data_IF_261518902248
#
_entry.id   IF_261518902248
#
_cell.length_a   1.000
_cell.length_b   1.000
_cell.length_c   1.000
_cell.angle_alpha   90.00
_cell.angle_beta   90.00
_cell.angle_gamma   90.00
#
_symmetry.space_group_name_H-M   'P 1'
#
loop_
_entity.id
_entity.type
_entity.pdbx_description
1 polymer ?
#
# COMPACT_ATOMS: atom_id res chain seq x y z
N UNK A 1 -72.67 -20.72 5.68
CA UNK A 1 -71.18 -21.10 5.93
C UNK A 1 -70.92 -21.95 4.51
N UNK A 2 -71.50 -23.04 4.41
CA UNK A 2 -70.66 -23.48 2.86
C UNK A 2 -70.34 -22.73 1.84
N UNK A 3 -70.99 -21.73 1.67
CA UNK A 3 -71.43 -20.86 0.73
C UNK A 3 -69.88 -20.49 0.30
N UNK A 4 -69.43 -19.41 1.72
CA UNK A 4 -67.72 -19.06 1.95
C UNK A 4 -66.59 -19.66 1.51
N UNK A 5 -67.40 -20.84 2.04
CA UNK A 5 -65.94 -21.74 2.12
C UNK A 5 -65.67 -22.29 1.02
N UNK A 6 -66.31 -22.42 -0.12
CA UNK A 6 -66.01 -22.61 -1.56
C UNK A 6 -65.52 -21.88 -2.42
N UNK A 7 -66.03 -20.62 -2.13
CA UNK A 7 -65.29 -19.71 -2.63
C UNK A 7 -63.50 -18.95 -1.97
N UNK A 8 -63.34 -19.03 -0.58
CA UNK A 8 -62.24 -18.84 -0.04
C UNK A 8 -60.92 -19.90 -0.78
N UNK A 9 -61.32 -21.32 -1.03
CA UNK A 9 -61.08 -22.18 -2.02
C UNK A 9 -60.26 -22.16 -3.09
N UNK A 10 -61.20 -21.50 -4.21
CA UNK A 10 -60.74 -20.55 -5.10
C UNK A 10 -60.55 -19.65 -5.25
N UNK A 11 -60.28 -18.95 -4.46
CA UNK A 11 -59.09 -17.79 -4.27
C UNK A 11 -57.40 -18.22 -3.85
N UNK A 12 -57.65 -19.43 -3.16
CA UNK A 12 -56.46 -19.89 -2.68
C UNK A 12 -55.52 -19.88 -3.14
N UNK A 13 -55.79 -20.17 -4.19
CA UNK A 13 -54.23 -19.63 -5.63
C UNK A 13 -54.09 -18.62 -5.92
N UNK A 14 -54.68 -17.52 -6.24
CA UNK A 14 -54.77 -16.53 -6.52
C UNK A 14 -53.83 -15.77 -5.45
N UNK A 15 -54.55 -15.98 -4.11
CA UNK A 15 -53.79 -15.81 -2.55
C UNK A 15 -51.90 -15.89 -2.96
N UNK A 16 -52.46 -17.13 -3.08
CA UNK A 16 -50.57 -17.62 -3.07
C UNK A 16 -49.44 -17.04 -3.91
N UNK A 17 -50.01 -16.62 -5.63
CA UNK A 17 -49.38 -16.10 -6.27
C UNK A 17 -48.86 -14.84 -6.12
N UNK A 18 -49.52 -14.11 -5.41
CA UNK A 18 -49.73 -12.44 -4.65
C UNK A 18 -48.72 -12.73 -3.56
N UNK A 19 -49.16 -13.78 -2.47
CA UNK A 19 -47.95 -13.36 -1.55
C UNK A 19 -46.51 -14.03 -1.88
N UNK A 20 -46.08 -15.06 -3.27
CA UNK A 20 -45.06 -15.18 -3.97
C UNK A 20 -44.27 -13.86 -4.28
N UNK A 21 -45.35 -13.08 -5.01
CA UNK A 21 -45.18 -12.12 -5.75
C UNK A 21 -44.36 -11.36 -4.48
N UNK A 22 -45.17 -10.57 -3.42
CA UNK A 22 -44.83 -9.73 -2.91
C UNK A 22 -43.33 -10.04 -1.82
N UNK A 23 -43.42 -11.63 -1.77
CA UNK A 23 -41.99 -12.18 -1.03
C UNK A 23 -40.90 -11.51 -2.45
N UNK A 24 -41.30 -11.83 -3.55
CA UNK A 24 -40.01 -11.75 -4.22
C UNK A 24 -39.42 -10.27 -4.71
N UNK A 25 -40.68 -9.48 -4.89
CA UNK A 25 -40.55 -7.87 -4.72
C UNK A 25 -39.78 -7.37 -3.32
N UNK A 26 -39.78 -8.04 -1.96
CA UNK A 26 -39.71 -7.71 -0.82
C UNK A 26 -37.93 -8.21 -0.68
N UNK A 27 -37.44 -9.27 -1.29
CA UNK A 27 -35.77 -10.51 -1.49
C UNK A 27 -35.15 -9.15 -2.89
N UNK A 28 -35.97 -8.23 -3.86
CA UNK A 28 -35.63 -7.80 -4.50
C UNK A 28 -35.35 -6.35 -3.94
N UNK A 29 -35.81 -5.36 -3.42
CA UNK A 29 -35.86 -4.80 -2.32
C UNK A 29 -34.27 -4.33 -1.63
N UNK A 30 -34.75 -5.62 -0.82
CA UNK A 30 -33.38 -6.06 -0.05
C UNK A 30 -32.23 -7.03 -0.23
N UNK A 31 -31.81 -6.60 -1.84
CA UNK A 31 -30.14 -6.70 -2.20
C UNK A 31 -29.66 -5.28 -2.01
N UNK A 32 -29.20 -5.30 -0.62
CA UNK A 32 -27.72 -4.56 -0.64
C UNK A 32 -27.01 -4.89 -1.08
N UNK A 33 -25.93 -4.04 -2.05
CA UNK A 33 -25.08 -3.91 -2.54
C UNK A 33 -23.97 -5.13 -1.64
N UNK A 34 -23.49 -5.96 -2.00
CA UNK A 34 -22.87 -6.65 -1.65
C UNK A 34 -21.42 -6.28 -1.10
N UNK A 35 -21.00 -5.25 -0.50
CA UNK A 35 -19.83 -4.64 -0.38
C UNK A 35 -18.71 -5.42 -1.26
N UNK A 36 -18.14 -4.85 -1.73
CA UNK A 36 -17.01 -5.74 -2.57
C UNK A 36 -16.46 -5.38 -1.39
N UNK A 37 -16.06 -7.10 -1.56
CA UNK A 37 -14.86 -7.49 -0.74
C UNK A 37 -13.52 -7.19 -1.67
N UNK A 38 -12.90 -6.36 -1.78
CA UNK A 38 -11.63 -6.24 -2.13
C UNK A 38 -10.23 -6.71 -1.54
N UNK A 39 -10.17 -7.63 -1.85
CA UNK A 39 -8.74 -8.75 -0.38
C UNK A 39 -7.98 -7.73 -0.42
N UNK A 40 -7.72 -7.08 0.70
CA UNK A 40 -6.79 -6.41 1.40
C UNK A 40 -5.52 -7.10 1.28
N UNK A 41 -4.45 -6.99 0.10
CA UNK A 41 -3.33 -7.33 0.45
C UNK A 41 -2.26 -7.19 1.21
N UNK A 42 -2.45 -7.61 2.36
CA UNK A 42 -1.70 -7.48 4.09
C UNK A 42 -0.32 -8.22 3.30
N UNK A 43 0.77 -7.91 2.75
CA UNK A 43 2.11 -7.85 2.54
C UNK A 43 2.42 -7.93 4.00
N UNK A 44 3.13 -8.78 4.42
CA UNK A 44 3.68 -9.04 6.17
C UNK A 44 4.72 -7.96 6.11
N UNK A 45 5.34 -6.94 6.97
CA UNK A 45 6.19 -6.03 6.86
C UNK A 45 6.70 -5.98 8.23
N UNK A 46 7.92 -6.22 8.50
CA UNK A 46 8.58 -5.83 9.45
C UNK A 46 8.63 -4.24 10.27
N UNK A 47 8.61 -4.65 11.65
CA UNK A 47 9.32 -3.40 12.32
C UNK A 47 10.85 -2.89 12.07
N UNK A 48 11.02 -1.86 12.90
CA UNK A 48 12.52 -1.81 12.56
C UNK A 48 13.32 -2.76 13.62
N UNK A 49 13.03 -3.23 15.04
CA UNK A 49 13.32 -4.29 15.89
C UNK A 49 13.57 -5.17 15.19
N UNK A 50 11.93 -5.55 14.66
CA UNK A 50 11.71 -7.39 14.01
C UNK A 50 13.15 -7.24 12.86
N UNK A 51 13.13 -5.77 11.89
CA UNK A 51 13.96 -6.00 11.01
C UNK A 51 15.58 -6.20 11.36
N UNK A 52 16.09 -5.31 12.25
CA UNK A 52 17.30 -5.74 13.21
C UNK A 52 17.63 -7.24 13.61
N UNK A 53 16.27 -7.70 14.16
CA UNK A 53 17.07 -8.81 14.79
C UNK A 53 17.25 -10.18 13.24
N UNK A 54 16.89 -9.60 12.39
CA UNK A 54 16.91 -10.87 11.34
C UNK A 54 18.36 -10.49 10.66
N UNK A 55 19.20 -9.27 10.79
CA UNK A 55 20.49 -9.25 10.05
C UNK A 55 21.59 -9.67 10.46
N UNK A 56 21.72 -10.29 12.01
CA UNK A 56 22.64 -10.88 11.74
C UNK A 56 24.04 -10.67 12.52
N UNK A 57 24.11 -9.25 12.74
CA UNK A 57 25.05 -7.92 12.96
C UNK A 57 26.61 -8.16 12.32
N UNK A 58 26.86 -7.37 11.70
CA UNK A 58 27.56 -5.94 11.76
C UNK A 58 26.97 -5.33 10.42
N UNK A 59 26.63 -4.05 11.75
CA UNK A 59 26.26 -2.96 10.80
C UNK A 59 27.67 -2.32 9.91
N UNK A 60 27.76 -1.55 9.06
CA UNK A 60 28.44 -0.51 8.46
C UNK A 60 27.81 0.16 8.30
N UNK A 61 28.85 1.43 8.63
CA UNK A 61 28.41 3.41 8.72
C UNK A 61 27.06 3.95 8.69
N UNK A 62 27.03 4.88 9.45
CA UNK A 62 26.16 6.03 9.76
C UNK A 62 24.75 5.44 10.50
N UNK A 63 25.17 5.09 11.62
CA UNK A 63 24.40 3.67 12.41
C UNK A 63 23.19 4.75 12.98
N UNK A 64 23.27 6.19 13.54
CA UNK A 64 21.96 6.70 13.78
C UNK A 64 21.10 7.32 12.48
N UNK A 65 21.67 7.65 11.34
CA UNK A 65 20.45 8.08 10.26
C UNK A 65 20.00 7.04 9.72
N UNK A 66 20.64 5.59 9.67
CA UNK A 66 19.61 4.48 8.80
C UNK A 66 19.35 4.18 10.23
N UNK A 67 19.22 3.91 11.71
CA UNK A 67 18.77 3.42 12.22
C UNK A 67 17.56 4.64 12.82
N UNK A 68 17.95 5.67 11.97
CA UNK A 68 16.53 6.38 12.20
C UNK A 68 15.10 6.46 10.92
N UNK A 69 16.06 6.33 9.54
CA UNK A 69 14.92 5.40 8.69
C UNK A 69 14.21 4.43 8.89
N UNK A 70 14.73 3.43 9.65
CA UNK A 70 14.26 2.22 9.86
C UNK A 70 12.96 2.34 11.02
N UNK A 71 14.02 3.15 12.10
CA UNK A 71 12.49 3.52 13.13
C UNK A 71 11.27 4.26 12.79
N UNK A 72 11.52 5.08 11.29
CA UNK A 72 10.67 5.90 10.96
C UNK A 72 9.46 5.07 9.47
N UNK A 73 9.99 3.62 9.67
CA UNK A 73 9.45 3.05 8.40
C UNK A 73 9.25 1.74 8.97
N UNK A 74 8.86 0.99 8.04
CA UNK A 74 8.54 -0.54 7.93
C UNK A 74 9.00 -1.04 6.69
N UNK A 75 9.16 -1.66 6.83
CA UNK A 75 10.25 -3.36 5.64
C UNK A 75 9.23 -4.00 5.61
N UNK A 76 9.49 -4.48 4.04
CA UNK A 76 8.47 -5.68 3.83
C UNK A 76 9.81 -6.68 3.57
N UNK A 77 8.90 -7.73 3.90
CA UNK A 77 9.78 -9.05 4.25
C UNK A 77 10.59 -9.28 3.18
N UNK A 78 11.98 -9.50 3.26
CA UNK A 78 12.73 -9.79 2.49
C UNK A 78 13.39 -8.28 1.53
N UNK A 79 13.18 -7.62 1.80
CA UNK A 79 14.04 -6.16 1.47
C UNK A 79 14.58 -5.75 2.23
N UNK A 80 16.08 -5.70 1.90
CA UNK A 80 17.33 -5.08 2.43
C UNK A 80 17.77 -4.27 2.30
N UNK A 81 18.38 -3.07 2.94
CA UNK A 81 18.28 -1.95 3.12
C UNK A 81 19.85 -1.78 3.72
N UNK A 82 20.58 -2.66 3.92
CA UNK A 82 22.12 -2.92 4.92
C UNK A 82 23.04 -1.87 4.11
N UNK A 83 23.13 -2.23 2.74
CA UNK A 83 24.53 -1.97 1.98
C UNK A 83 23.33 -0.08 0.96
N UNK A 84 22.89 0.42 1.76
CA UNK A 84 22.27 1.71 0.99
C UNK A 84 23.57 2.81 1.73
N UNK A 85 23.89 3.37 0.26
CA UNK A 85 24.71 4.86 0.69
C UNK A 85 24.07 5.63 1.91
N UNK A 86 24.80 6.48 2.53
CA UNK A 86 24.25 7.37 3.65
C UNK A 86 23.34 8.63 2.58
N UNK A 87 23.42 8.73 1.46
CA UNK A 87 22.75 9.65 0.77
C UNK A 87 21.41 9.39 0.41
N UNK A 88 20.48 8.23 -0.05
CA UNK A 88 19.76 7.04 0.24
C UNK A 88 18.67 7.48 1.77
N UNK A 89 19.54 7.27 3.15
CA UNK A 89 18.90 7.40 4.29
C UNK A 89 18.75 8.89 4.72
N UNK A 90 19.25 9.98 4.11
CA UNK A 90 18.61 11.36 4.04
C UNK A 90 17.66 11.02 3.57
N UNK A 91 17.63 10.89 1.78
CA UNK A 91 16.59 10.81 1.00
C UNK A 91 15.40 10.11 1.79
N UNK A 92 15.34 8.91 1.93
CA UNK A 92 14.57 8.42 3.16
C UNK A 92 13.75 8.78 3.79
N UNK A 93 14.47 9.93 4.69
CA UNK A 93 13.92 10.74 5.61
C UNK A 93 13.02 11.92 5.48
N UNK A 94 13.78 12.31 4.46
CA UNK A 94 12.99 13.42 3.39
C UNK A 94 11.68 13.19 2.77
N UNK A 95 11.45 11.75 2.68
CA UNK A 95 10.07 10.84 2.04
C UNK A 95 9.40 10.94 3.11
N UNK A 96 10.01 10.30 4.24
CA UNK A 96 9.35 10.16 5.53
C UNK A 96 8.50 11.49 5.76
N UNK A 97 9.24 12.38 6.02
CA UNK A 97 8.95 13.83 5.94
C UNK A 97 7.65 14.31 5.33
N UNK A 98 7.53 13.98 3.99
CA UNK A 98 6.48 14.39 3.38
C UNK A 98 5.50 13.58 3.40
N UNK A 99 5.62 12.33 3.90
CA UNK A 99 4.58 11.52 4.27
C UNK A 99 3.71 12.08 5.93
N UNK A 100 4.62 12.42 6.30
CA UNK A 100 3.93 12.87 7.52
C UNK A 100 2.89 14.26 7.31
N UNK A 101 3.84 15.03 6.77
CA UNK A 101 3.04 16.54 6.07
C UNK A 101 1.74 16.10 5.87
N UNK A 102 1.57 14.95 4.72
CA UNK A 102 -0.09 14.53 3.91
C UNK A 102 -0.43 13.68 4.46
N UNK A 103 -0.22 12.71 5.35
CA UNK A 103 -0.83 11.85 6.15
C UNK A 103 -1.09 11.79 7.70
N UNK A 104 -0.49 12.49 8.26
CA UNK A 104 0.11 12.78 9.37
C UNK A 104 1.18 12.01 10.23
N UNK A 105 1.46 12.86 11.17
CA UNK A 105 2.49 12.19 11.59
C UNK A 105 2.92 10.76 12.27
N UNK A 106 1.53 10.42 12.54
CA UNK A 106 1.39 8.81 13.37
C UNK A 106 1.39 7.84 12.26
N UNK A 107 1.40 8.34 11.01
CA UNK A 107 1.26 7.49 9.57
C UNK A 107 2.74 6.84 9.64
N UNK A 108 3.43 5.54 9.84
CA UNK A 108 4.43 4.99 9.59
C UNK A 108 4.18 4.53 8.03
N UNK A 109 5.63 5.14 7.04
CA UNK A 109 5.24 4.75 5.77
C UNK A 109 5.99 3.37 5.60
N UNK A 110 5.23 2.50 4.71
CA UNK A 110 6.00 1.19 4.27
C UNK A 110 7.25 1.08 3.05
N UNK A 111 8.26 0.31 2.93
CA UNK A 111 9.16 -0.12 2.06
C UNK A 111 9.26 -0.75 1.50
N UNK A 112 8.52 -1.05 0.07
CA UNK A 112 7.83 -2.11 -0.19
C UNK A 112 9.39 -2.96 -1.28
N UNK A 113 10.04 -2.12 -1.70
CA UNK A 113 11.48 -2.31 -2.65
C UNK A 113 12.53 -1.34 -2.00
N UNK A 114 13.70 -2.31 -2.15
CA UNK A 114 15.15 -2.03 -1.91
C UNK A 114 16.28 -2.39 -2.59
N UNK A 115 17.06 -3.48 -1.81
CA UNK A 115 18.04 -4.43 -2.46
C UNK A 115 17.46 -5.21 -2.82
N UNK A 116 16.06 -5.42 -3.03
CA UNK A 116 15.51 -7.33 -3.31
C UNK A 116 15.72 -7.93 -4.62
N UNK A 117 16.84 -8.87 -4.75
CA UNK A 117 16.91 -9.54 -5.72
C UNK A 117 16.13 -10.60 -5.52
N UNK A 118 15.86 -11.41 -6.79
CA UNK A 118 15.63 -10.91 -7.86
C UNK A 118 14.40 -10.22 -8.53
N UNK A 119 13.82 -9.45 -7.96
CA UNK A 119 12.40 -8.62 -8.28
C UNK A 119 12.85 -7.61 -9.68
N UNK A 120 13.91 -7.36 -9.82
CA UNK A 120 13.88 -6.18 -10.83
C UNK A 120 14.95 -6.54 -12.49
N UNK A 121 14.35 -5.64 -13.19
CA UNK A 121 15.16 -5.44 -14.22
C UNK A 121 16.68 -5.88 -13.85
N UNK A 122 17.98 -5.96 -14.53
CA UNK A 122 19.24 -6.27 -14.46
C UNK A 122 19.80 -5.03 -13.95
N UNK A 123 19.27 -3.98 -14.76
CA UNK A 123 19.53 -2.77 -14.91
C UNK A 123 19.12 -1.53 -14.14
N UNK A 124 18.14 -2.33 -12.72
CA UNK A 124 17.17 -1.32 -12.05
C UNK A 124 18.29 -0.44 -11.18
N UNK A 125 18.48 0.27 -10.81
CA UNK A 125 18.75 1.28 -9.67
C UNK A 125 18.83 0.14 -8.27
N UNK A 126 17.59 -0.57 -7.79
CA UNK A 126 17.44 -1.57 -6.39
C UNK A 126 18.83 -2.10 -6.36
N UNK A 127 19.55 -2.79 -7.26
CA UNK A 127 20.23 -3.50 -7.55
C UNK A 127 21.55 -3.19 -6.77
N UNK A 128 21.27 -1.70 -7.32
CA UNK A 128 23.00 -1.04 -6.74
C UNK A 128 22.82 -0.07 -5.21
N UNK A 129 21.33 -0.55 -4.57
CA UNK A 129 20.96 0.31 -3.50
C UNK A 129 21.01 1.56 -3.57
N UNK A 130 20.23 1.83 -5.03
CA UNK A 130 20.06 3.73 -5.20
C UNK A 130 18.86 3.87 -5.62
N UNK A 131 17.70 3.12 -5.05
CA UNK A 131 16.41 3.18 -5.25
C UNK A 131 15.65 2.70 -4.22
N UNK A 132 14.18 3.23 -3.89
CA UNK A 132 13.66 2.80 -2.69
C UNK A 132 12.37 2.75 -3.80
N UNK A 133 11.64 1.81 -3.02
CA UNK A 133 9.47 1.85 -3.64
C UNK A 133 8.96 2.81 -2.51
N UNK A 134 7.92 3.33 -1.95
CA UNK A 134 7.42 3.39 -0.83
C UNK A 134 5.72 3.20 -1.52
N UNK A 135 4.82 2.62 -0.51
CA UNK A 135 3.58 2.00 -0.79
C UNK A 135 2.81 3.28 -0.84
N UNK A 136 1.61 3.90 -1.69
CA UNK A 136 1.47 4.90 -1.58
C UNK A 136 -0.14 4.10 -1.45
N UNK A 137 -0.26 3.37 -1.69
CA UNK A 137 -1.73 2.62 -2.47
C UNK A 137 -2.44 2.65 -1.06
N UNK A 138 -2.01 2.64 0.04
CA UNK A 138 -2.85 2.88 1.30
C UNK A 138 -3.42 4.54 1.69
N UNK A 139 -2.90 5.38 0.48
CA UNK A 139 -3.47 6.65 0.70
C UNK A 139 -4.58 7.35 0.29
N UNK A 140 -5.21 8.03 0.05
CA UNK A 140 -6.31 8.45 -0.73
C UNK A 140 -5.55 9.32 -1.80
N UNK A 141 -6.39 9.06 -3.17
CA UNK A 141 -5.85 9.04 -4.29
C UNK A 141 -5.26 10.80 -4.31
N UNK A 142 -5.34 11.57 -3.81
CA UNK A 142 -5.57 13.05 -3.91
C UNK A 142 -3.75 13.67 -3.06
N UNK A 143 -3.53 12.63 -1.56
CA UNK A 143 -2.75 12.84 -1.08
C UNK A 143 -1.62 11.76 -1.57
N UNK A 144 -2.17 10.80 -2.61
CA UNK A 144 -0.71 10.61 -3.09
C UNK A 144 0.04 11.18 -4.38
N UNK A 145 -1.18 11.50 -4.67
CA UNK A 145 -0.66 12.85 -5.85
C UNK A 145 0.18 14.09 -5.18
N UNK A 146 -0.42 14.59 -4.15
CA UNK A 146 0.23 15.16 -3.26
C UNK A 146 1.66 15.28 -2.67
N UNK A 147 2.03 13.90 -2.76
CA UNK A 147 3.12 13.17 -1.66
C UNK A 147 4.49 13.28 -3.02
N UNK A 148 3.97 12.94 -4.00
CA UNK A 148 4.53 12.65 -5.18
C UNK A 148 5.52 13.59 -5.21
N UNK A 149 4.16 14.66 -5.61
CA UNK A 149 4.64 16.29 -6.26
C UNK A 149 5.87 16.87 -4.81
N UNK A 150 5.69 16.45 -3.90
CA UNK A 150 6.29 17.19 -2.71
C UNK A 150 7.35 16.57 -2.40
N UNK A 151 7.29 15.18 -2.26
CA UNK A 151 8.78 14.64 -2.64
C UNK A 151 9.59 14.86 -3.88
N UNK A 152 9.05 15.15 -5.43
CA UNK A 152 10.22 15.35 -6.13
C UNK A 152 10.23 17.16 -5.75
N UNK A 153 9.86 18.16 -5.11
CA UNK A 153 10.13 19.53 -5.04
C UNK A 153 11.05 19.08 -3.68
N UNK A 154 11.42 18.37 -2.51
CA UNK A 154 12.10 18.54 -1.45
C UNK A 154 13.55 17.98 -2.21
N UNK A 155 13.45 16.56 -3.06
CA UNK A 155 14.39 16.51 -3.25
C UNK A 155 15.31 16.56 -4.52
N UNK A 156 14.67 17.41 -4.54
CA UNK A 156 15.45 18.14 -6.61
C UNK A 156 15.70 17.36 -7.58
N UNK A 157 16.82 17.89 -8.05
CA UNK A 157 17.74 17.23 -9.03
C UNK A 157 18.52 15.83 -8.57
N UNK A 158 18.46 15.74 -7.13
CA UNK A 158 19.22 14.32 -6.52
C UNK A 158 18.77 13.05 -7.01
N UNK A 159 17.59 12.75 -7.68
CA UNK A 159 16.85 11.55 -7.36
C UNK A 159 15.91 11.95 -8.72
N UNK A 160 15.22 10.72 -9.44
CA UNK A 160 14.11 10.82 -9.73
C UNK A 160 12.86 10.13 -9.08
N UNK A 161 11.82 10.66 -9.01
CA UNK A 161 11.02 10.36 -8.63
C UNK A 161 9.74 10.19 -9.56
N UNK A 162 8.94 8.86 -9.39
CA UNK A 162 8.31 8.23 -10.56
C UNK A 162 6.93 7.55 -9.51
N UNK A 163 6.10 7.73 -9.79
CA UNK A 163 4.45 7.13 -9.16
C UNK A 163 4.18 5.80 -10.15
N UNK A 164 4.65 4.90 -9.75
CA UNK A 164 4.34 3.37 -10.26
C UNK A 164 2.83 3.17 -10.18
N UNK A 165 2.24 2.91 -11.16
CA UNK A 165 0.73 2.79 -10.91
C UNK A 165 0.79 0.99 -11.90
N UNK A 166 -0.46 0.43 -10.94
CA UNK A 166 -0.65 -1.02 -11.29
C UNK A 166 -1.34 -1.50 -10.17
N UNK A 167 -1.00 -2.78 -9.51
CA UNK A 167 -1.50 -3.74 -8.86
C UNK A 167 -0.64 -3.47 -7.49
N UNK A 168 0.36 -3.18 -7.25
CA UNK A 168 1.33 -3.14 -6.45
C UNK A 168 1.51 -1.27 -6.66
N UNK A 169 0.91 -0.56 -6.10
CA UNK A 169 1.50 1.23 -6.68
C UNK A 169 2.06 1.43 -5.76
N UNK A 170 2.88 2.03 -5.83
CA UNK A 170 4.43 2.38 -5.39
C UNK A 170 4.91 3.90 -5.37
N UNK A 171 5.88 4.77 -5.13
CA UNK A 171 6.64 5.36 -5.32
C UNK A 171 7.60 5.20 -5.28
N UNK A 172 7.99 4.99 -6.40
CA UNK A 172 9.72 4.99 -6.88
C UNK A 172 10.85 6.12 -6.82
N UNK A 173 11.26 6.01 -6.02
CA UNK A 173 12.72 7.09 -5.64
C UNK A 173 13.83 6.22 -6.02
N UNK A 174 14.87 6.80 -6.84
CA UNK A 174 16.25 6.41 -7.74
C UNK A 174 16.81 7.88 -7.70
N UNK A 175 18.21 7.69 -7.26
CA UNK A 175 19.56 8.03 -7.69
C UNK A 175 19.47 8.56 -8.87
N UNK A 176 19.93 9.59 -9.31
CA UNK A 176 20.85 9.98 -10.23
C UNK A 176 22.10 9.67 -10.58
N UNK A 177 22.57 8.79 -12.03
CA UNK A 177 24.14 8.01 -11.96
C UNK A 177 24.87 9.06 -11.48
N UNK A 178 25.00 10.33 -11.66
CA UNK A 178 25.97 11.06 -10.65
C UNK A 178 26.20 11.35 -10.04
N UNK A 179 25.08 10.67 -8.43
CA UNK A 179 24.87 10.98 -7.21
C UNK A 179 24.95 9.57 -6.76
N UNK A 180 25.16 8.57 -7.60
CA UNK A 180 25.12 7.33 -6.95
C UNK A 180 26.96 7.30 -6.77
N UNK A 181 27.40 6.51 -5.53
CA UNK A 181 28.89 6.60 -5.09
C UNK A 181 29.52 5.76 -5.75
N UNK A 182 30.57 6.01 -6.90
CA UNK A 182 31.33 5.22 -6.98
C UNK A 182 32.47 4.79 -6.43
N UNK A 183 32.39 3.72 -6.30
CA UNK A 183 33.73 2.53 -5.27
C UNK A 183 34.98 3.43 -5.62
#
# INVERSE_FOLDING_TARGET
MKFLYRHIFLLLPVLSVVAVYFVYQFIQENKRAIPKYEPKYTEDTWSAEEYMRHLNLRPFNNDEVHRLLLKRTRQKQGVYLESMPAVMDTIGLEIVHAFHLVAGDDYTPVITSGNDFPGHLRTSKHYMNAAFDFRIVDLPLNNRKRLTEMVADKIGNRCKVIWEKGEAEHLHVELLDQFIPKD
#
